data_IF_006260671028
#
_entry.id   IF_006260671028
#
_cell.length_a   1.000
_cell.length_b   1.000
_cell.length_c   1.000
_cell.angle_alpha   90.00
_cell.angle_beta   90.00
_cell.angle_gamma   90.00
#
_symmetry.space_group_name_H-M   'P 1'
#
loop_
_entity.id
_entity.type
_entity.pdbx_description
1 polymer ?
#
# COMPACT_ATOMS: atom_id res chain seq x y z
N UNK A 1 -17.41 -5.32 -3.00
CA UNK A 1 -17.79 -3.60 -4.30
C UNK A 1 -19.16 -4.16 -4.91
N UNK A 2 -19.71 -3.53 -5.44
CA UNK A 2 -20.85 -3.41 -6.34
C UNK A 2 -20.32 -3.40 -7.87
N UNK A 3 -20.88 -4.03 -9.11
CA UNK A 3 -20.65 -3.51 -10.57
C UNK A 3 -21.72 -2.58 -10.70
N UNK A 4 -22.68 -1.40 -9.79
CA UNK A 4 -23.41 -0.53 -10.33
C UNK A 4 -22.70 0.12 -11.32
N UNK A 5 -23.10 0.54 -12.67
CA UNK A 5 -23.32 1.50 -13.64
C UNK A 5 -23.91 2.27 -13.51
N UNK A 6 -24.05 3.54 -14.17
CA UNK A 6 -24.26 4.85 -14.40
C UNK A 6 -25.43 4.36 -16.05
N UNK A 7 -26.28 5.00 -16.67
CA UNK A 7 -27.22 5.16 -17.85
C UNK A 7 -25.82 5.24 -18.45
N UNK A 8 -24.92 5.49 -18.86
CA UNK A 8 -24.15 5.40 -20.07
C UNK A 8 -23.12 4.16 -19.75
N UNK A 9 -23.63 3.31 -18.82
CA UNK A 9 -22.65 2.05 -18.62
C UNK A 9 -21.56 1.91 -17.74
N UNK A 10 -20.71 3.19 -17.46
CA UNK A 10 -19.62 3.49 -16.92
C UNK A 10 -19.73 3.04 -15.15
N UNK A 11 -18.79 2.63 -14.65
CA UNK A 11 -19.11 2.45 -13.44
C UNK A 11 -18.59 2.89 -12.17
N UNK A 12 -19.88 3.30 -11.67
CA UNK A 12 -20.20 4.31 -10.71
C UNK A 12 -18.98 4.36 -9.73
N UNK A 13 -18.62 5.95 -8.80
CA UNK A 13 -18.09 6.12 -7.98
C UNK A 13 -18.01 5.14 -6.62
N UNK A 14 -16.12 5.12 -6.30
CA UNK A 14 -16.16 3.85 -5.16
C UNK A 14 -16.86 3.58 -3.92
N UNK A 15 -17.36 5.37 -3.43
CA UNK A 15 -18.05 5.95 -2.83
C UNK A 15 -19.75 4.84 -2.94
N UNK A 16 -20.02 4.81 -3.77
CA UNK A 16 -21.57 4.39 -3.91
C UNK A 16 -21.43 2.89 -4.27
N UNK A 17 -20.31 2.15 -4.61
CA UNK A 17 -20.12 0.97 -4.90
C UNK A 17 -19.83 0.04 -3.65
N UNK A 18 -19.09 0.45 -2.50
CA UNK A 18 -19.28 -0.08 -1.28
C UNK A 18 -20.41 -0.28 -0.63
N UNK A 19 -20.48 -1.90 -0.20
CA UNK A 19 -21.27 -2.21 0.46
C UNK A 19 -21.20 -2.24 1.68
N UNK A 20 -22.12 -2.13 2.98
CA UNK A 20 -22.26 -2.62 4.55
C UNK A 20 -21.23 -3.55 4.69
N UNK A 21 -20.67 -5.04 3.99
CA UNK A 21 -19.96 -5.53 3.96
C UNK A 21 -18.60 -4.98 4.14
N UNK A 22 -18.37 -4.79 2.82
CA UNK A 22 -17.11 -4.43 2.39
C UNK A 22 -16.73 -2.84 3.00
N UNK A 23 -17.34 -2.03 3.32
CA UNK A 23 -16.81 -1.20 4.63
C UNK A 23 -16.76 -1.62 5.87
N UNK A 24 -16.87 -2.96 6.39
CA UNK A 24 -17.13 -3.71 7.57
C UNK A 24 -15.86 -4.29 7.33
N UNK A 25 -15.22 -4.69 6.46
CA UNK A 25 -13.81 -5.56 6.00
C UNK A 25 -12.91 -4.25 6.13
N UNK A 26 -13.04 -3.47 5.44
CA UNK A 26 -11.66 -2.51 5.23
C UNK A 26 -11.70 -1.48 6.96
N UNK A 27 -12.93 -1.19 8.00
CA UNK A 27 -12.85 -0.73 9.28
C UNK A 27 -12.26 -1.59 9.50
N UNK A 28 -12.17 -2.83 9.49
CA UNK A 28 -11.55 -3.94 10.65
C UNK A 28 -10.31 -4.61 9.97
N UNK A 29 -9.81 -3.91 8.64
CA UNK A 29 -8.73 -5.01 7.94
C UNK A 29 -8.91 -6.16 7.55
N UNK A 30 -9.82 -6.73 7.94
CA UNK A 30 -9.91 -8.13 7.29
C UNK A 30 -10.17 -8.60 6.08
N UNK A 31 -10.18 -7.44 5.18
CA UNK A 31 -9.63 -8.05 3.41
C UNK A 31 -8.28 -7.88 3.43
N UNK A 32 -7.21 -7.70 4.45
CA UNK A 32 -5.90 -8.15 4.28
C UNK A 32 -5.66 -9.21 4.77
N UNK A 33 -6.54 -10.28 5.66
CA UNK A 33 -6.03 -11.67 6.05
C UNK A 33 -5.70 -12.60 4.72
N UNK A 34 -6.10 -12.78 3.43
CA UNK A 34 -5.78 -13.26 2.10
C UNK A 34 -3.91 -13.03 2.12
N UNK A 35 -3.71 -12.23 2.70
CA UNK A 35 -2.10 -11.57 2.07
C UNK A 35 -1.33 -12.46 3.52
N UNK A 36 -1.50 -12.64 4.52
CA UNK A 36 -0.96 -13.73 5.64
C UNK A 36 -0.91 -14.91 4.89
N UNK A 37 -1.50 -15.46 3.63
CA UNK A 37 -0.99 -16.28 3.10
C UNK A 37 -0.19 -16.72 2.39
N UNK A 38 -0.13 -15.40 1.42
CA UNK A 38 1.19 -15.09 0.83
C UNK A 38 2.20 -14.71 1.64
N UNK A 39 1.88 -14.68 2.60
CA UNK A 39 3.54 -14.56 3.75
C UNK A 39 3.95 -15.77 3.97
N UNK A 40 3.15 -16.95 4.66
CA UNK A 40 3.07 -18.25 5.33
C UNK A 40 3.92 -18.83 3.97
N UNK A 41 3.47 -18.47 2.77
CA UNK A 41 4.42 -19.34 0.98
C UNK A 41 5.26 -18.85 1.47
N UNK A 42 5.48 -17.73 1.63
CA UNK A 42 6.66 -16.70 1.25
C UNK A 42 7.17 -16.25 -0.11
N UNK A 43 5.86 -15.66 -0.34
CA UNK A 43 5.71 -14.93 -1.73
C UNK A 43 5.82 -13.80 -1.33
N UNK A 44 5.64 -13.42 0.44
CA UNK A 44 5.62 -11.73 0.70
C UNK A 44 6.42 -11.94 1.94
N UNK A 45 6.42 -10.95 2.14
CA UNK A 45 7.38 -10.17 4.56
C UNK A 45 6.09 -9.77 4.90
N UNK A 46 6.03 -9.83 6.17
CA UNK A 46 5.38 -8.75 6.95
C UNK A 46 6.19 -7.32 6.54
N UNK A 47 7.02 -7.52 6.33
CA UNK A 47 7.81 -6.09 6.65
C UNK A 47 8.61 -5.84 5.35
N UNK A 48 8.83 -4.99 4.33
CA UNK A 48 8.51 -4.55 2.87
C UNK A 48 7.98 -3.77 2.09
N UNK A 49 8.19 -3.24 1.38
CA UNK A 49 7.97 -2.10 0.12
C UNK A 49 6.16 -2.86 -0.34
N UNK A 50 5.47 -1.77 0.01
CA UNK A 50 4.24 -2.63 -0.78
C UNK A 50 4.13 -3.03 -2.29
N UNK A 51 3.85 -4.43 -2.49
CA UNK A 51 3.47 -4.78 -3.72
C UNK A 51 2.48 -3.62 -4.56
N UNK A 52 2.97 -3.31 -5.73
CA UNK A 52 2.58 -2.65 -7.30
C UNK A 52 2.10 -3.01 -8.07
N UNK A 53 1.14 -2.51 -8.69
CA UNK A 53 1.00 -3.05 -10.46
C UNK A 53 1.96 -3.58 -11.53
N UNK A 54 2.18 -4.53 -11.85
CA UNK A 54 3.20 -4.95 -12.98
C UNK A 54 3.38 -3.75 -13.70
N UNK A 55 2.22 -2.96 -14.23
CA UNK A 55 1.94 -2.16 -15.47
C UNK A 55 3.28 -0.63 -14.98
N UNK A 56 3.63 -0.87 -13.66
CA UNK A 56 4.70 -0.06 -13.35
C UNK A 56 6.39 -0.33 -13.51
N UNK A 57 6.19 -1.30 -13.72
CA UNK A 57 7.97 -1.82 -13.75
C UNK A 57 8.84 -1.45 -14.83
N UNK A 58 8.13 -0.63 -15.98
CA UNK A 58 8.20 -0.34 -17.53
C UNK A 58 8.52 1.37 -17.07
N UNK A 59 7.69 1.76 -15.92
CA UNK A 59 7.88 3.27 -15.55
C UNK A 59 9.04 3.50 -14.01
N UNK A 60 9.21 2.69 -13.66
CA UNK A 60 10.47 2.71 -12.45
C UNK A 60 11.77 3.32 -13.35
N UNK A 61 12.43 3.99 -12.81
CA UNK A 61 14.03 4.57 -12.40
C UNK A 61 14.87 3.28 -12.69
N UNK A 62 16.01 2.84 -12.61
CA UNK A 62 16.80 2.09 -11.76
C UNK A 62 17.41 2.00 -10.37
N UNK A 63 16.63 3.44 -10.05
CA UNK A 63 16.71 3.72 -8.73
C UNK A 63 15.50 3.09 -7.81
N UNK A 64 14.26 3.64 -8.25
CA UNK A 64 12.73 3.13 -7.70
C UNK A 64 12.73 1.22 -8.09
N UNK A 65 13.78 0.47 -9.41
CA UNK A 65 13.64 -0.50 -9.48
C UNK A 65 14.17 -1.33 -8.41
N UNK A 66 15.56 -0.57 -7.30
CA UNK A 66 15.72 -1.54 -6.32
C UNK A 66 14.85 -1.83 -5.22
N UNK A 67 13.59 -0.73 -5.31
CA UNK A 67 12.49 -1.42 -4.00
C UNK A 67 12.30 -3.12 -4.08
N UNK A 68 12.60 -3.62 -5.36
CA UNK A 68 12.13 -5.32 -5.73
C UNK A 68 13.46 -5.99 -5.14
N UNK A 69 14.52 -5.57 -4.49
CA UNK A 69 15.83 -6.21 -4.18
C UNK A 69 15.09 -7.17 -3.02
N UNK A 70 14.14 -6.96 -2.21
CA UNK A 70 13.77 -7.65 -1.02
C UNK A 70 12.12 -7.75 -1.18
N UNK A 71 11.77 -8.85 -0.31
CA UNK A 71 10.01 -9.51 -0.74
C UNK A 71 9.68 -8.14 -0.34
N UNK A 72 7.77 -8.10 -1.25
CA UNK A 72 7.01 -6.90 -1.06
C UNK A 72 6.41 -7.30 0.57
N UNK A 73 5.93 -6.41 1.38
CA UNK A 73 5.87 -6.29 2.58
C UNK A 73 4.16 -5.75 2.40
N UNK A 74 3.55 -6.29 3.78
CA UNK A 74 2.00 -6.19 3.93
C UNK A 74 2.28 -4.59 4.61
N UNK A 75 3.10 -4.20 5.86
CA UNK A 75 3.67 -3.18 5.95
C UNK A 75 5.18 -2.91 6.01
N UNK A 76 5.40 -1.59 5.97
CA UNK A 76 6.85 -0.68 5.35
C UNK A 76 7.05 0.43 6.35
N UNK A 77 8.33 0.96 5.29
CA UNK A 77 8.81 2.43 6.26
C UNK A 77 7.70 3.67 5.25
N UNK A 78 7.35 3.46 4.04
CA UNK A 78 6.90 3.96 3.34
C UNK A 78 5.02 4.16 3.73
N UNK A 79 4.69 3.21 4.78
CA UNK A 79 3.48 2.86 5.06
C UNK A 79 3.42 3.67 6.45
N UNK A 80 4.56 3.80 7.11
CA UNK A 80 4.45 3.91 8.34
C UNK A 80 4.61 5.86 7.92
N UNK A 81 5.24 6.55 6.90
CA UNK A 81 6.07 7.57 6.87
C UNK A 81 4.30 8.48 6.09
N UNK A 82 3.62 8.17 5.80
CA UNK A 82 2.39 9.12 5.51
C UNK A 82 1.46 7.96 4.91
N UNK A 83 1.53 6.60 4.47
CA UNK A 83 0.53 5.75 3.29
C UNK A 83 0.07 6.46 2.39
N UNK A 84 -1.17 6.84 2.37
CA UNK A 84 -1.75 7.41 0.92
C UNK A 84 -1.30 8.95 0.95
N UNK A 85 -1.08 9.10 1.93
CA UNK A 85 -0.78 10.94 2.26
C UNK A 85 0.50 12.10 1.56
N UNK A 86 1.60 10.57 1.29
CA UNK A 86 2.72 11.31 0.34
C UNK A 86 2.68 10.56 -1.00
N UNK A 87 3.09 11.49 -1.67
CA UNK A 87 3.65 11.25 -3.67
C UNK A 87 3.79 10.16 -3.12
N UNK A 88 4.02 9.77 -4.62
CA UNK A 88 4.72 8.54 -5.04
C UNK A 88 6.34 8.47 -5.48
N UNK A 89 6.98 9.48 -5.67
CA UNK A 89 8.08 9.84 -5.40
C UNK A 89 8.64 9.81 -3.53
N UNK A 90 7.98 10.26 -2.75
CA UNK A 90 7.76 10.15 -1.66
C UNK A 90 8.34 8.47 -0.65
N UNK A 91 6.96 8.05 -1.33
CA UNK A 91 6.95 6.64 -1.12
C UNK A 91 8.22 5.34 -1.70
N UNK A 92 8.66 6.44 -2.79
CA UNK A 92 9.66 5.13 -3.38
C UNK A 92 11.01 5.59 -2.43
N UNK A 93 11.45 6.80 -2.02
CA UNK A 93 12.65 7.34 -1.26
C UNK A 93 12.35 6.56 0.25
N UNK A 94 11.36 6.19 0.54
CA UNK A 94 11.66 5.45 1.66
C UNK A 94 11.40 4.00 1.29
N UNK A 95 10.79 3.51 0.17
CA UNK A 95 11.13 2.03 -0.06
C UNK A 95 12.66 1.67 -0.26
N UNK A 96 13.02 2.57 -1.33
CA UNK A 96 14.28 2.62 -1.38
C UNK A 96 15.32 2.63 0.09
N UNK A 97 15.00 3.41 0.66
CA UNK A 97 15.53 4.02 2.20
C UNK A 97 15.70 2.32 3.29
N UNK A 98 14.57 1.47 2.92
CA UNK A 98 14.14 0.48 3.92
C UNK A 98 14.94 -0.65 3.03
N UNK A 99 15.54 -1.01 1.99
CA UNK A 99 16.09 -1.90 1.12
C UNK A 99 17.64 -1.28 1.67
N UNK A 100 18.09 -0.12 1.52
CA UNK A 100 19.72 0.24 1.87
C UNK A 100 19.47 0.16 3.56
N UNK A 101 18.87 0.00 4.34
CA UNK A 101 19.14 0.06 6.00
C UNK A 101 18.33 -1.34 6.13
N UNK A 102 18.15 -2.43 5.44
CA UNK A 102 17.92 -3.78 5.97
C UNK A 102 18.01 -4.33 7.65
N UNK A 103 17.58 -4.26 8.53
CA UNK A 103 17.96 -4.49 9.60
C UNK A 103 16.82 -5.06 10.26
N UNK A 104 17.37 -5.80 11.12
CA UNK A 104 16.13 -6.29 12.49
C UNK A 104 15.64 -5.27 13.23
N UNK A 105 16.76 -4.53 13.55
CA UNK A 105 16.40 -3.16 14.55
C UNK A 105 15.22 -2.13 13.38
N UNK A 106 15.44 -1.93 11.96
CA UNK A 106 14.65 -1.73 11.50
C UNK A 106 13.10 -1.61 11.31
N UNK A 107 13.22 -3.06 11.29
CA UNK A 107 11.97 -4.13 10.97
C UNK A 107 11.14 -4.02 12.73
N UNK A 108 11.82 -4.19 13.52
CA UNK A 108 11.63 -4.23 15.09
C UNK A 108 10.33 -2.63 14.77
N UNK A 109 11.23 -1.55 14.29
CA UNK A 109 11.18 -0.63 14.50
C UNK A 109 9.49 -0.17 14.20
N UNK A 110 9.73 -0.39 12.90
CA UNK A 110 8.52 -0.37 11.46
C UNK A 110 7.15 -1.44 12.61
N UNK A 111 7.53 -2.42 13.24
CA UNK A 111 6.26 -3.25 13.52
C UNK A 111 5.92 -2.92 14.79
N UNK A 112 6.67 -2.01 15.66
CA UNK A 112 5.87 -1.31 16.91
C UNK A 112 5.53 -0.06 16.23
N UNK A 113 5.85 0.81 15.17
CA UNK A 113 5.26 1.72 14.80
C UNK A 113 3.51 1.45 14.38
N UNK A 114 3.77 -0.09 13.42
CA UNK A 114 2.91 -1.09 12.63
C UNK A 114 1.32 -0.94 13.91
N UNK A 115 1.78 -1.40 14.87
CA UNK A 115 1.11 -1.97 15.79
C UNK A 115 0.17 -0.76 16.62
N UNK A 116 0.73 0.59 16.93
CA UNK A 116 0.24 1.65 17.22
C UNK A 116 -0.25 1.85 16.55
N UNK A 117 -0.17 2.10 14.73
CA UNK A 117 -0.90 2.92 13.87
C UNK A 117 -2.32 2.03 13.77
N UNK A 118 -2.37 0.88 14.20
CA UNK A 118 -3.88 0.06 13.74
C UNK A 118 -4.72 0.58 15.22
N UNK A 119 -3.92 0.27 16.20
CA UNK A 119 -4.74 0.91 17.67
C UNK A 119 -5.03 2.33 18.01
N UNK A 120 -4.32 2.86 17.04
CA UNK A 120 -4.49 4.32 17.27
C UNK A 120 -4.74 4.70 15.73
N UNK A 121 -6.32 4.41 15.58
CA UNK A 121 -7.06 4.68 14.24
C UNK A 121 -6.54 6.42 13.91
N UNK A 122 -5.43 6.02 12.79
CA UNK A 122 -4.71 7.17 12.17
C UNK A 122 -4.17 7.12 10.77
N UNK A 123 -4.51 8.09 10.57
CA UNK A 123 -4.05 8.46 8.99
C UNK A 123 -4.90 6.98 7.59
N UNK A 124 -6.01 7.16 7.78
CA UNK A 124 -7.04 6.01 6.64
C UNK A 124 -7.36 6.86 5.38
N UNK A 125 -7.22 8.04 5.03
CA UNK A 125 -7.53 8.97 4.10
C UNK A 125 -6.78 9.97 3.76
N UNK A 126 -6.66 10.09 2.27
CA UNK A 126 -6.18 11.80 2.24
C UNK A 126 -7.25 12.67 1.92
N UNK A 127 -7.60 13.70 2.01
CA UNK A 127 -8.79 14.44 1.97
C UNK A 127 -8.88 14.48 0.47
N UNK A 128 -9.99 14.76 0.08
CA UNK A 128 -10.40 14.24 -1.25
C UNK A 128 -10.39 13.30 -2.29
N UNK A 129 -9.71 11.89 -2.22
CA UNK A 129 -9.27 10.78 -2.81
C UNK A 129 -9.67 9.56 -2.19
N UNK A 130 -10.45 8.58 -2.73
CA UNK A 130 -10.95 7.17 -2.36
C UNK A 130 -9.70 6.25 -2.40
N UNK A 131 -9.21 6.59 -3.56
CA UNK A 131 -7.85 5.71 -3.76
C UNK A 131 -6.56 6.87 -4.47
N UNK A 132 -5.54 5.93 -4.59
CA UNK A 132 -4.16 6.85 -4.92
C UNK A 132 -4.15 6.78 -6.26
N UNK A 133 -4.16 7.98 -6.79
CA UNK A 133 -3.91 8.31 -8.59
C UNK A 133 -2.99 7.40 -8.99
N UNK A 134 -2.61 6.94 -10.32
CA UNK A 134 -2.12 5.93 -10.92
C UNK A 134 -0.94 6.46 -11.38
N UNK A 135 0.42 5.49 -10.77
CA UNK A 135 1.75 6.12 -10.79
C UNK A 135 2.15 6.09 -12.66
N UNK A 136 2.36 7.28 -12.61
CA UNK A 136 2.37 7.72 -14.18
C UNK A 136 4.48 7.63 -14.53
N UNK A 137 5.00 7.41 -13.88
CA UNK A 137 6.39 7.25 -14.24
C UNK A 137 7.04 8.44 -13.64
N UNK A 138 8.24 8.45 -13.58
CA UNK A 138 9.38 9.72 -12.83
C UNK A 138 9.67 10.37 -13.32
N UNK A 139 9.26 11.76 -13.44
CA UNK A 139 10.00 12.34 -14.47
C UNK A 139 11.52 12.48 -14.39
N UNK A 140 12.11 12.20 -16.09
CA UNK A 140 13.45 11.99 -16.38
C UNK A 140 14.18 13.38 -15.86
#
# INVERSE_FOLDING_TARGET
>A
MTDARDEQGVLLPDEQRITKLGNFLRKTSLDELPQCWNILKGDMSFIGPRPLLVEYLDLYSEEERKRHLVKPGMTGLAQMNGRNAISWQEKFIWDIRYVQGLSIKQDIHILIRTIKKVLFVEDIARDGYATTPPFEGSKK
#
